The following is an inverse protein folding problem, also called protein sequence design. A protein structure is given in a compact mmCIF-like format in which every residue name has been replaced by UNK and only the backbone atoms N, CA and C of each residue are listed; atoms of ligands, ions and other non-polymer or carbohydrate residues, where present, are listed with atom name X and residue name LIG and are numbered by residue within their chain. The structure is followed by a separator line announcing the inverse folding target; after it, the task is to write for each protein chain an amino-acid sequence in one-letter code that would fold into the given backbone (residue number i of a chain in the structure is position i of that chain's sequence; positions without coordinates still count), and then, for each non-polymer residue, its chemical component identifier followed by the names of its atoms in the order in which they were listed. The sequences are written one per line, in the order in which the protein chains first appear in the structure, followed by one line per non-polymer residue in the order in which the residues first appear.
data_IF_473333944675
#
_entry.id   IF_473333944675
#
_cell.length_a   1.000
_cell.length_b   1.000
_cell.length_c   1.000
_cell.angle_alpha   90.00
_cell.angle_beta   90.00
_cell.angle_gamma   90.00
#
_symmetry.space_group_name_H-M   'P 1'
#
loop_
_entity.id
_entity.type
_entity.pdbx_description
1 polymer ?
#
# COMPACT_ATOMS: atom_id res chain seq x y z
N UNK A 1 7.70 48.30 -20.83
CA UNK A 1 7.94 48.51 -19.10
C UNK A 1 8.84 47.37 -18.29
N UNK A 2 9.88 47.95 -17.75
CA UNK A 2 10.58 47.12 -17.09
C UNK A 2 10.42 47.15 -15.41
N UNK A 3 9.93 45.75 -14.80
CA UNK A 3 9.53 45.77 -13.51
C UNK A 3 10.29 45.27 -12.78
N UNK A 4 11.00 45.86 -12.43
CA UNK A 4 12.91 45.61 -11.45
C UNK A 4 12.18 43.97 -10.15
N UNK A 5 13.26 43.81 -10.24
CA UNK A 5 13.50 42.39 -8.87
C UNK A 5 14.04 43.09 -7.68
N UNK A 6 13.37 42.72 -6.98
CA UNK A 6 13.88 42.91 -5.32
C UNK A 6 14.21 42.24 -4.86
N UNK A 7 15.71 41.41 -4.41
CA UNK A 7 15.90 40.62 -3.94
C UNK A 7 16.06 40.66 -2.11
N UNK A 8 15.78 39.56 -1.33
CA UNK A 8 15.67 40.26 -0.09
C UNK A 8 16.20 38.69 0.65
N UNK A 9 17.42 39.97 0.67
CA UNK A 9 18.90 38.25 1.69
C UNK A 9 18.30 38.46 3.13
N UNK A 10 18.02 37.47 4.30
CA UNK A 10 18.08 37.70 5.65
C UNK A 10 18.86 36.77 5.84
N UNK A 11 20.18 36.86 6.07
CA UNK A 11 21.05 36.08 7.00
C UNK A 11 21.01 36.13 8.96
N UNK A 12 20.56 35.41 9.18
CA UNK A 12 20.62 35.31 10.85
C UNK A 12 21.54 34.12 11.33
N UNK A 13 22.92 34.33 11.19
CA UNK A 13 23.81 33.53 12.18
C UNK A 13 23.57 33.84 13.99
N UNK A 14 23.64 33.28 14.45
CA UNK A 14 23.40 32.84 16.14
C UNK A 14 24.27 32.09 16.23
N UNK A 15 25.50 32.24 17.03
CA UNK A 15 26.55 31.25 17.76
C UNK A 15 26.16 31.52 18.88
N UNK A 16 25.90 30.49 19.77
CA UNK A 16 25.54 30.62 21.20
C UNK A 16 26.64 29.67 21.44
N UNK A 17 27.90 30.28 22.45
CA UNK A 17 29.02 29.55 22.87
C UNK A 17 28.54 29.30 24.50
N UNK A 18 28.47 28.04 25.29
CA UNK A 18 28.35 27.40 25.99
C UNK A 18 29.79 27.57 26.70
N UNK A 19 30.15 28.37 27.75
CA UNK A 19 31.10 28.32 28.40
C UNK A 19 30.90 27.26 29.65
N UNK A 20 31.21 26.09 29.84
CA UNK A 20 31.99 25.31 31.48
C UNK A 20 32.32 25.61 32.06
N UNK A 21 31.86 26.07 33.24
CA UNK A 21 32.68 26.62 34.42
C UNK A 21 33.06 25.59 35.62
N UNK A 22 34.33 25.07 35.82
CA UNK A 22 34.80 23.80 36.26
C UNK A 22 34.52 23.73 37.74
N UNK A 23 33.76 23.01 38.59
CA UNK A 23 33.85 22.77 40.34
C UNK A 23 34.45 21.49 40.66
N UNK A 24 35.95 21.78 41.02
CA UNK A 24 36.65 20.23 41.59
C UNK A 24 36.21 20.67 42.93
N UNK A 25 35.58 18.88 43.24
CA UNK A 25 35.29 19.14 44.70
C UNK A 25 35.40 17.36 44.87
N UNK A 26 36.27 17.06 45.72
CA UNK A 26 36.79 15.48 46.06
C UNK A 26 35.99 15.29 46.87
N UNK A 27 35.39 13.71 46.84
CA UNK A 27 34.89 12.68 47.92
C UNK A 27 35.34 11.24 47.55
N UNK A 28 36.04 10.78 47.75
CA UNK A 28 35.72 9.08 47.50
C UNK A 28 34.79 8.55 48.30
N UNK A 29 34.15 8.23 47.57
CA UNK A 29 32.65 7.24 47.95
C UNK A 29 32.60 6.28 46.56
N UNK A 30 33.07 5.02 46.50
CA UNK A 30 32.59 4.02 45.79
C UNK A 30 31.58 3.62 45.91
N UNK A 31 29.97 3.62 45.92
CA UNK A 31 29.29 2.84 45.72
C UNK A 31 29.41 1.44 45.42
N UNK A 32 28.88 0.45 46.32
CA UNK A 32 28.66 -0.84 45.51
C UNK A 32 28.10 -1.11 44.66
N UNK A 33 28.34 -0.76 43.23
CA UNK A 33 27.01 -1.53 42.07
C UNK A 33 27.00 -2.70 42.15
N UNK A 34 25.61 -2.68 42.12
CA UNK A 34 25.02 -4.67 41.96
C UNK A 34 25.34 -4.90 41.26
N UNK A 35 25.99 -6.41 41.02
CA UNK A 35 26.37 -6.86 40.43
C UNK A 35 25.33 -7.27 38.89
N UNK A 36 25.51 -6.73 37.98
CA UNK A 36 24.65 -6.99 36.81
C UNK A 36 24.14 -8.61 36.82
N UNK A 37 22.34 -8.84 37.60
CA UNK A 37 21.99 -9.99 37.56
C UNK A 37 21.89 -10.51 35.79
N UNK A 38 22.88 -10.95 35.32
CA UNK A 38 22.44 -11.77 34.02
C UNK A 38 21.15 -11.87 33.75
N UNK A 39 19.88 -11.64 33.31
CA UNK A 39 19.10 -11.66 33.13
C UNK A 39 19.17 -13.16 32.12
N UNK A 40 18.54 -14.00 33.17
CA UNK A 40 18.02 -15.31 31.95
C UNK A 40 17.25 -15.25 30.86
N UNK A 41 17.90 -16.09 29.77
CA UNK A 41 17.31 -16.00 28.70
C UNK A 41 16.03 -15.38 28.31
N UNK A 42 15.64 -14.33 28.28
CA UNK A 42 14.12 -14.47 27.85
C UNK A 42 13.41 -15.18 26.12
N UNK A 43 12.63 -15.94 26.71
CA UNK A 43 12.70 -16.95 26.14
C UNK A 43 12.44 -16.11 24.20
N UNK A 44 12.72 -16.61 23.28
CA UNK A 44 12.78 -16.09 22.05
C UNK A 44 11.29 -16.02 22.08
N UNK A 45 10.85 -14.21 21.62
CA UNK A 45 9.27 -13.95 21.20
C UNK A 45 8.74 -14.47 20.23
N UNK A 46 8.08 -15.68 20.03
CA UNK A 46 7.33 -16.07 18.73
C UNK A 46 6.60 -15.24 18.79
N UNK A 47 6.89 -14.73 17.46
CA UNK A 47 5.96 -13.46 16.71
C UNK A 47 5.24 -14.32 16.01
N UNK A 48 3.62 -13.39 16.10
CA UNK A 48 2.97 -14.44 15.42
C UNK A 48 3.22 -14.34 13.80
N UNK A 49 2.79 -15.50 13.33
CA UNK A 49 3.23 -15.98 11.77
C UNK A 49 2.50 -14.55 11.11
N UNK A 50 3.02 -14.43 10.11
CA UNK A 50 2.48 -13.59 9.33
C UNK A 50 1.47 -14.00 8.44
N UNK A 51 -0.11 -13.05 8.15
CA UNK A 51 -1.04 -14.01 7.39
C UNK A 51 -0.83 -13.63 6.13
N UNK A 52 0.03 -12.94 5.97
CA UNK A 52 0.34 -12.82 4.40
C UNK A 52 1.83 -13.79 3.70
N UNK A 53 1.03 -13.99 2.91
CA UNK A 53 2.14 -15.09 1.92
C UNK A 53 2.34 -14.80 0.31
N UNK A 54 3.53 -14.37 0.42
CA UNK A 54 4.22 -13.86 -1.27
C UNK A 54 4.18 -15.62 -2.12
N UNK A 55 3.90 -15.27 -3.31
CA UNK A 55 4.08 -16.04 -4.09
C UNK A 55 4.45 -15.39 -6.06
N UNK A 56 5.34 -16.25 -6.42
CA UNK A 56 6.27 -15.78 -8.07
C UNK A 56 5.45 -15.50 -8.84
N UNK A 57 3.97 -16.24 -9.04
CA UNK A 57 3.33 -16.13 -9.76
C UNK A 57 1.53 -15.91 -9.34
N UNK A 58 0.65 -15.57 -10.41
CA UNK A 58 -1.03 -16.12 -9.31
C UNK A 58 -1.09 -17.17 -9.79
N UNK A 59 -0.81 -17.71 -11.08
CA UNK A 59 -0.94 -19.35 -11.02
C UNK A 59 -1.00 -20.11 -10.02
N UNK A 60 0.47 -20.15 -8.79
CA UNK A 60 1.12 -20.54 -7.55
C UNK A 60 -0.23 -20.19 -6.60
N UNK A 61 -0.54 -18.90 -6.06
CA UNK A 61 -1.38 -18.41 -5.44
C UNK A 61 -2.87 -18.76 -5.59
N UNK A 62 -3.07 -18.48 -7.02
CA UNK A 62 -4.49 -19.40 -7.07
C UNK A 62 -4.74 -20.83 -6.57
N UNK A 63 -3.67 -22.10 -7.21
CA UNK A 63 -3.64 -23.13 -6.62
C UNK A 63 -3.80 -23.13 -5.27
N UNK A 64 -2.58 -22.77 -4.82
CA UNK A 64 -2.40 -22.50 -3.03
C UNK A 64 -4.10 -22.10 -2.29
N UNK A 65 -4.75 -21.57 -3.07
CA UNK A 65 -6.21 -21.15 -2.10
C UNK A 65 -7.25 -21.85 -2.63
N UNK A 66 -6.67 -22.55 -4.29
CA UNK A 66 -8.20 -23.53 -5.15
C UNK A 66 -8.91 -22.61 -5.44
N UNK A 67 -8.39 -21.71 -6.21
CA UNK A 67 -9.54 -20.52 -6.64
C UNK A 67 -9.55 -20.49 -8.10
N UNK A 68 -10.17 -19.63 -8.84
CA UNK A 68 -10.09 -19.24 -10.37
C UNK A 68 -10.28 -17.70 -10.10
N UNK A 69 -8.84 -17.13 -9.72
CA UNK A 69 -9.27 -15.72 -9.50
C UNK A 69 -10.15 -15.04 -11.27
N UNK A 70 -10.79 -14.14 -10.99
CA UNK A 70 -10.84 -12.91 -12.09
C UNK A 70 -10.50 -12.30 -12.14
N UNK A 71 -9.17 -11.96 -13.13
CA UNK A 71 -8.48 -10.53 -13.05
C UNK A 71 -8.65 -9.91 -13.84
N UNK A 72 -7.89 -8.04 -13.49
CA UNK A 72 -8.35 -7.00 -14.63
C UNK A 72 -7.04 -7.42 -15.92
N UNK A 73 -7.56 -7.48 -16.90
CA UNK A 73 -7.02 -7.82 -18.44
C UNK A 73 -6.28 -6.80 -18.95
N UNK A 74 -6.94 -5.69 -18.79
CA UNK A 74 -6.67 -3.75 -19.26
C UNK A 74 -6.04 -3.01 -17.98
N UNK A 75 -5.41 -3.18 -17.73
CA UNK A 75 -4.57 -1.79 -17.21
C UNK A 75 -3.94 -0.83 -17.53
N UNK A 76 -3.82 0.86 -17.05
CA UNK A 76 -3.60 1.74 -18.05
C UNK A 76 -2.09 1.48 -18.31
N UNK A 77 -1.49 2.12 -19.50
CA UNK A 77 -0.29 1.71 -19.82
C UNK A 77 0.95 1.91 -18.57
N UNK A 78 1.90 1.44 -18.54
CA UNK A 78 2.89 1.39 -17.56
C UNK A 78 2.78 0.70 -16.57
N UNK A 79 1.71 -0.10 -15.88
CA UNK A 79 1.46 -0.62 -15.07
C UNK A 79 1.66 -2.52 -15.31
N UNK A 80 2.75 -2.90 -14.17
CA UNK A 80 3.17 -4.47 -14.23
C UNK A 80 2.46 -4.39 -12.60
N UNK A 81 2.46 -6.26 -12.76
CA UNK A 81 2.46 -6.58 -11.53
C UNK A 81 3.84 -6.81 -10.83
N UNK A 82 3.81 -5.98 -9.81
CA UNK A 82 5.02 -5.99 -8.57
C UNK A 82 4.89 -7.02 -7.51
N UNK A 83 3.78 -7.47 -7.21
CA UNK A 83 3.72 -8.75 -6.43
C UNK A 83 2.42 -9.24 -6.13
N UNK A 84 2.70 -10.69 -5.79
CA UNK A 84 1.44 -11.71 -5.94
C UNK A 84 2.02 -11.53 -4.28
N UNK A 85 0.28 -12.31 -3.55
CA UNK A 85 0.29 -12.51 -1.85
C UNK A 85 -0.90 -13.09 -1.76
N UNK A 86 -1.67 -13.98 -0.90
CA UNK A 86 -2.47 -14.56 -0.36
C UNK A 86 -2.26 -13.21 1.52
N UNK A 87 -3.37 -13.30 1.67
CA UNK A 87 -4.01 -13.07 2.92
C UNK A 87 -4.33 -14.22 4.10
N UNK A 88 -3.80 -14.73 4.33
CA UNK A 88 -4.18 -16.29 4.81
C UNK A 88 -4.77 -17.42 3.65
N UNK A 89 -5.78 -17.96 3.77
CA UNK A 89 -6.36 -18.30 2.13
C UNK A 89 -7.53 -18.03 1.82
N UNK A 90 -7.92 -16.96 2.04
CA UNK A 90 -9.19 -16.35 2.21
C UNK A 90 -9.69 -15.17 0.59
N UNK A 91 -7.90 -14.52 0.40
CA UNK A 91 -7.64 -13.35 -0.22
C UNK A 91 -6.45 -13.35 -0.89
N UNK A 92 -6.43 -14.14 -1.92
CA UNK A 92 -5.45 -13.00 -3.16
C UNK A 92 -5.20 -11.56 -3.52
N UNK A 93 -4.10 -11.26 -3.19
CA UNK A 93 -3.70 -10.06 -3.59
C UNK A 93 -2.81 -9.76 -4.51
N UNK A 94 -3.26 -9.09 -5.57
CA UNK A 94 -2.00 -8.54 -6.70
C UNK A 94 -2.05 -7.27 -6.87
N UNK A 95 -0.82 -6.64 -6.64
CA UNK A 95 0.16 -5.52 -6.48
C UNK A 95 0.56 -5.14 -7.85
N UNK A 96 -0.43 -3.86 -8.41
CA UNK A 96 0.47 -3.10 -9.88
C UNK A 96 1.09 -2.38 -9.35
N UNK A 97 2.23 -1.76 -9.91
CA UNK A 97 3.28 -0.58 -9.82
C UNK A 97 3.30 -0.23 -11.23
N UNK A 98 3.41 1.04 -11.23
CA UNK A 98 3.99 2.00 -12.47
C UNK A 98 5.10 2.17 -12.77
N UNK A 99 5.18 1.80 -13.91
CA UNK A 99 6.84 1.49 -14.08
C UNK A 99 7.17 2.38 -15.19
N UNK A 100 7.60 3.32 -15.31
CA UNK A 100 7.70 4.49 -16.11
C UNK A 100 9.27 3.94 -16.69
N UNK A 101 9.04 4.25 -17.67
CA UNK A 101 10.19 4.21 -18.52
C UNK A 101 11.45 5.13 -17.98
N UNK A 102 12.73 5.16 -18.54
CA UNK A 102 14.28 5.43 -17.88
C UNK A 102 14.08 6.71 -17.89
N UNK A 103 13.18 7.64 -18.42
CA UNK A 103 12.89 9.12 -18.42
C UNK A 103 11.88 9.55 -17.91
N UNK A 104 11.38 9.16 -16.85
CA UNK A 104 10.48 9.28 -15.92
C UNK A 104 11.06 9.53 -14.67
N UNK A 105 10.93 11.00 -14.69
CA UNK A 105 11.15 11.85 -13.16
C UNK A 105 10.73 10.85 -11.66
N UNK A 106 11.63 10.63 -11.11
CA UNK A 106 11.76 9.15 -10.09
C UNK A 106 10.44 10.29 -8.74
N UNK A 107 10.43 11.36 -8.96
CA UNK A 107 9.03 11.89 -8.24
C UNK A 107 7.71 11.86 -8.65
N UNK A 108 7.53 11.06 -10.05
CA UNK A 108 6.29 11.26 -10.40
C UNK A 108 5.82 9.50 -9.89
N UNK A 109 7.08 8.50 -9.84
CA UNK A 109 6.08 7.10 -9.61
C UNK A 109 5.64 6.68 -7.99
N UNK A 110 6.39 7.46 -6.95
CA UNK A 110 5.47 7.23 -5.55
C UNK A 110 4.45 7.18 -5.76
N UNK A 111 3.47 6.59 -5.25
CA UNK A 111 1.98 6.37 -5.01
C UNK A 111 1.39 6.06 -6.18
N UNK A 112 2.00 4.69 -7.19
CA UNK A 112 1.05 4.91 -8.63
C UNK A 112 0.64 3.60 -8.11
N UNK A 113 -0.15 2.23 -7.20
CA UNK A 113 -0.19 1.51 -6.93
C UNK A 113 -1.65 1.21 -7.51
N UNK A 114 -1.81 0.51 -8.29
CA UNK A 114 -3.23 -0.77 -8.10
C UNK A 114 -3.14 -1.67 -7.58
N UNK A 115 -3.93 -1.78 -5.84
CA UNK A 115 -3.99 -2.75 -5.11
C UNK A 115 -5.19 -3.28 -5.88
N UNK A 116 -5.05 -4.88 -6.05
CA UNK A 116 -6.45 -6.17 -6.40
C UNK A 116 -6.42 -7.11 -5.57
N UNK A 117 -7.58 -7.30 -5.06
CA UNK A 117 -8.11 -8.29 -4.05
C UNK A 117 -9.18 -9.35 -4.47
N UNK A 118 -8.86 -10.05 -4.35
CA UNK A 118 -10.46 -11.24 -5.14
C UNK A 118 -10.29 -12.15 -3.65
N UNK A 119 -11.15 -12.69 -4.15
CA UNK A 119 -11.57 -13.95 -2.72
C UNK A 119 -13.12 -14.27 -2.87
N UNK A 120 -13.01 -15.76 -1.96
CA UNK A 120 -14.60 -16.46 -1.81
C UNK A 120 -14.99 -15.50 -0.34
N UNK A 121 -14.50 -15.24 0.39
CA UNK A 121 -15.11 -14.75 1.67
C UNK A 121 -15.93 -13.86 1.79
N UNK A 122 -16.35 -13.61 2.87
CA UNK A 122 -18.12 -12.18 2.86
C UNK A 122 -17.59 -11.11 3.10
N UNK A 123 -17.85 -10.05 2.89
CA UNK A 123 -17.54 -8.61 3.35
C UNK A 123 -16.55 -7.93 2.73
N UNK A 124 -16.26 -6.72 3.28
CA UNK A 124 -15.23 -6.35 2.14
C UNK A 124 -13.47 -6.40 2.42
N UNK A 125 -13.04 -6.70 1.62
CA UNK A 125 -12.19 -7.10 1.10
C UNK A 125 -10.82 -6.48 0.87
N UNK A 126 -11.48 -5.33 0.98
CA UNK A 126 -10.80 -4.17 0.47
C UNK A 126 -9.06 -4.04 1.54
N UNK A 127 -9.48 -4.18 2.66
CA UNK A 127 -8.28 -3.95 3.84
C UNK A 127 -8.37 -2.22 3.90
N UNK A 128 -8.86 -1.50 3.24
CA UNK A 128 -9.08 0.15 3.29
C UNK A 128 -10.48 0.93 3.98
N UNK A 129 -10.19 1.24 5.34
CA UNK A 129 -10.82 1.58 5.88
C UNK A 129 -10.79 3.23 6.15
N UNK A 130 -10.27 3.90 4.98
CA UNK A 130 -10.94 5.46 5.03
C UNK A 130 -12.20 5.71 4.56
N UNK A 131 -12.69 7.09 4.96
CA UNK A 131 -14.11 7.49 5.14
C UNK A 131 -13.34 8.00 3.66
N UNK A 132 -14.83 8.17 2.75
CA UNK A 132 -14.76 8.51 1.71
C UNK A 132 -16.11 9.61 1.56
N UNK A 133 -15.93 11.03 1.34
CA UNK A 133 -16.91 11.42 1.03
C UNK A 133 -18.20 11.20 0.16
N UNK A 134 -17.86 10.73 -1.21
CA UNK A 134 -18.78 9.98 -2.00
C UNK A 134 -18.91 8.68 -2.28
N UNK A 135 -19.55 7.93 -1.69
CA UNK A 135 -19.86 6.51 -2.09
C UNK A 135 -21.15 6.54 -3.28
N UNK A 136 -20.79 5.99 -4.34
CA UNK A 136 -22.10 5.44 -5.60
C UNK A 136 -21.71 4.25 -6.01
N UNK A 137 -22.92 3.92 -6.52
CA UNK A 137 -23.57 2.45 -6.50
C UNK A 137 -23.87 2.47 -8.19
N UNK A 138 -23.19 1.61 -9.08
CA UNK A 138 -23.62 1.95 -10.32
C UNK A 138 -23.37 0.60 -11.37
N UNK A 139 -23.82 0.20 -12.31
CA UNK A 139 -23.86 -1.30 -12.86
C UNK A 139 -22.63 -0.69 -14.06
N UNK A 140 -21.87 -1.85 -14.15
CA UNK A 140 -20.52 -2.55 -14.91
C UNK A 140 -20.49 -3.47 -15.62
N UNK A 141 -21.34 -3.46 -16.73
CA UNK A 141 -21.28 -5.30 -17.56
C UNK A 141 -22.48 -5.68 -16.60
N UNK A 142 -23.47 -5.10 -16.31
CA UNK A 142 -24.63 -5.93 -15.08
C UNK A 142 -24.28 -5.99 -13.85
N UNK A 143 -22.90 -6.08 -13.26
CA UNK A 143 -22.53 -6.44 -12.40
C UNK A 143 -23.04 -4.90 -11.19
N UNK A 144 -22.96 -4.72 -10.60
CA UNK A 144 -23.27 -4.01 -9.18
C UNK A 144 -21.67 -3.31 -8.64
N UNK A 145 -21.52 -2.37 -8.74
CA UNK A 145 -20.16 -1.87 -8.60
C UNK A 145 -20.04 -0.44 -7.45
N UNK A 146 -19.66 -0.89 -6.42
CA UNK A 146 -19.14 0.52 -5.13
C UNK A 146 -18.23 1.10 -5.62
N UNK A 147 -18.05 2.18 -5.79
CA UNK A 147 -17.20 3.52 -6.23
C UNK A 147 -17.05 4.68 -4.80
N UNK A 148 -15.94 4.15 -4.30
CA UNK A 148 -15.20 5.12 -3.16
C UNK A 148 -14.66 6.24 -3.50
N UNK A 149 -14.91 7.03 -3.07
CA UNK A 149 -13.71 8.50 -3.54
C UNK A 149 -14.10 10.42 -2.97
N UNK A 150 -14.27 10.60 -4.43
CA UNK A 150 -14.63 11.69 -4.44
C UNK A 150 -15.39 11.87 -6.01
N UNK A 151 -16.01 13.60 -6.10
CA UNK A 151 -16.94 13.52 -6.74
C UNK A 151 -17.15 12.93 -8.57
N UNK A 152 -15.43 12.91 -8.95
CA UNK A 152 -14.94 12.75 -10.43
C UNK A 152 -14.12 11.75 -10.06
N UNK A 153 -13.69 11.25 -9.13
CA UNK A 153 -12.57 10.74 -8.38
C UNK A 153 -12.95 9.29 -7.98
N UNK A 154 -12.44 8.32 -8.60
CA UNK A 154 -12.29 7.14 -7.19
C UNK A 154 -10.82 6.71 -7.04
N UNK A 155 -11.29 6.51 -5.55
CA UNK A 155 -10.04 5.46 -4.82
C UNK A 155 -9.99 4.30 -4.63
N UNK A 156 -11.32 4.16 -4.28
CA UNK A 156 -11.83 2.31 -4.40
C UNK A 156 -12.98 1.79 -4.96
N UNK A 157 -12.83 0.63 -5.21
CA UNK A 157 -13.97 -0.15 -6.20
C UNK A 157 -14.27 -0.97 -5.59
N UNK A 158 -15.30 -1.75 -5.07
CA UNK A 158 -16.03 -2.79 -4.81
C UNK A 158 -16.87 -3.38 -5.36
N UNK A 159 -17.13 -5.02 -5.94
CA UNK A 159 -18.37 -5.48 -6.61
C UNK A 159 -18.03 -6.61 -6.36
N UNK A 160 -19.15 -8.02 -6.01
CA UNK A 160 -19.42 -9.01 -6.55
C UNK A 160 -19.79 -9.59 -7.57
N UNK A 161 -19.15 -11.21 -7.58
CA UNK A 161 -19.47 -11.12 -8.94
C UNK A 161 -18.92 -13.11 -9.36
N UNK A 162 -19.30 -13.99 -9.87
CA UNK A 162 -19.29 -15.49 -9.75
C UNK A 162 -19.00 -15.79 -8.37
N UNK A 163 -19.70 -15.79 -6.96
CA UNK A 163 -19.47 -16.08 -6.03
C UNK A 163 -18.31 -15.83 -5.47
N UNK A 164 -17.58 -14.78 -6.26
CA UNK A 164 -16.12 -13.94 -5.37
C UNK A 164 -16.46 -12.56 -5.29
N UNK A 165 -15.68 -11.83 -4.15
CA UNK A 165 -15.91 -10.66 -3.79
C UNK A 165 -14.63 -10.29 -4.24
N UNK A 166 -14.61 -8.88 -4.79
CA UNK A 166 -13.41 -8.40 -5.54
C UNK A 166 -13.36 -6.58 -4.78
N UNK A 167 -12.09 -6.45 -4.73
CA UNK A 167 -11.94 -4.96 -4.12
C UNK A 167 -10.99 -4.60 -4.91
N UNK A 168 -10.70 -3.04 -5.74
CA UNK A 168 -9.58 -2.39 -6.34
C UNK A 168 -9.36 -1.37 -6.13
N UNK A 169 -7.77 -0.66 -5.04
CA UNK A 169 -7.92 0.27 -4.80
C UNK A 169 -6.73 1.09 -5.23
N UNK A 170 -6.81 2.14 -6.04
CA UNK A 170 -6.02 3.76 -6.30
C UNK A 170 -5.07 4.06 -5.32
N UNK A 171 -3.95 3.80 -5.37
CA UNK A 171 -2.97 4.47 -4.63
C UNK A 171 -3.24 6.06 -5.09
N UNK A 172 -3.01 6.07 -6.11
CA UNK A 172 -3.71 7.21 -6.58
C UNK A 172 -4.90 7.44 -7.37
N UNK A 173 -5.89 8.55 -7.49
CA UNK A 173 -7.24 8.15 -7.71
C UNK A 173 -7.53 8.62 -8.84
N UNK A 174 -8.00 7.97 -9.97
CA UNK A 174 -8.71 7.67 -11.22
C UNK A 174 -9.99 8.37 -11.08
N UNK A 175 -10.07 8.32 -12.71
CA UNK A 175 -11.41 8.96 -13.02
C UNK A 175 -12.21 7.70 -12.89
N UNK A 176 -13.78 7.86 -12.94
CA UNK A 176 -14.97 6.81 -12.70
C UNK A 176 -14.63 6.09 -14.19
N UNK A 177 -14.73 6.98 -15.36
CA UNK A 177 -14.57 6.08 -16.35
C UNK A 177 -13.60 5.07 -16.58
N UNK A 178 -11.86 5.38 -15.78
CA UNK A 178 -11.15 4.72 -15.93
C UNK A 178 -11.39 4.01 -15.49
N UNK A 179 -11.62 3.62 -14.06
CA UNK A 179 -12.05 2.74 -12.62
C UNK A 179 -13.39 1.71 -13.47
N UNK A 180 -14.20 2.45 -14.33
CA UNK A 180 -15.28 0.79 -15.47
C UNK A 180 -14.60 0.14 -16.19
N UNK A 181 -13.74 1.18 -17.01
CA UNK A 181 -13.11 0.25 -18.10
C UNK A 181 -12.58 -0.95 -17.67
N UNK A 182 -11.20 -0.58 -16.60
CA UNK A 182 -10.79 -1.50 -15.87
C UNK A 182 -11.21 -2.96 -15.48
N UNK A 183 -12.61 -2.46 -14.43
CA UNK A 183 -13.32 -3.27 -14.05
C UNK A 183 -14.52 -4.11 -15.32
N UNK A 184 -14.67 -3.35 -15.98
CA UNK A 184 -15.45 -4.31 -17.43
C UNK A 184 -14.50 -4.99 -17.96
N UNK A 185 -13.27 -5.08 -17.91
CA UNK A 185 -12.38 -6.34 -18.42
C UNK A 185 -11.82 -7.33 -17.54
N UNK A 186 -12.26 -7.07 -16.24
CA UNK A 186 -11.75 -8.13 -15.44
C UNK A 186 -12.63 -9.84 -15.73
N UNK A 187 -11.65 -10.92 -16.13
CA UNK A 187 -11.86 -11.49 -16.84
C UNK A 187 -10.97 -13.03 -15.67
N UNK A 188 -11.79 -14.44 -15.99
CA UNK A 188 -10.66 -14.99 -15.53
C UNK A 188 -9.27 -15.33 -16.51
N UNK A 189 -8.20 -15.40 -16.02
CA UNK A 189 -6.96 -15.90 -16.38
C UNK A 189 -7.15 -17.47 -17.54
N UNK A 190 -6.39 -17.60 -18.48
CA UNK A 190 -5.91 -19.08 -18.94
C UNK A 190 -5.07 -19.19 -18.30
N UNK A 191 -5.62 -20.31 -17.06
CA UNK A 191 -4.92 -21.41 -16.30
C UNK A 191 -4.08 -21.90 -17.34
N UNK A 192 -2.81 -22.39 -17.62
CA UNK A 192 -1.92 -23.20 -18.10
C UNK A 192 -2.10 -24.37 -17.44
N UNK A 193 -2.74 -25.45 -18.07
CA UNK A 193 -2.96 -26.59 -17.50
C UNK A 193 -1.73 -27.52 -18.03
N UNK A 194 -0.64 -27.47 -17.04
CA UNK A 194 0.38 -28.49 -17.13
C UNK A 194 -0.47 -29.94 -17.63
#
# INVERSE_FOLDING_TARGET
MVKKFILMAVACACVGSYTVAGAQGTADVKPDLPTPVVAEHAAPMVGMPSPIREFKTIDEAANYMNITPQLPKVLPVGYNIESVSTIEKDVLQVVYAYQAGEDASRNQAAGKRIVYRVGATKGDISGNHNDYRVTATEKVNGTKVTFKGGDKMVYLAGWSKDGQNHAMYFERPVTRDMAKAIIANTVAPKLHTK
#
